data_IF_393716090173
#
_entry.id   IF_393716090173
#
_cell.length_a   1.000
_cell.length_b   1.000
_cell.length_c   1.000
_cell.angle_alpha   90.00
_cell.angle_beta   90.00
_cell.angle_gamma   90.00
#
_symmetry.space_group_name_H-M   'P 1'
#
loop_
_entity.id
_entity.type
_entity.pdbx_description
1 polymer ?
#
# COMPACT_ATOMS: atom_id res chain seq x y z
N UNK A 1 68.18 -36.66 -2.33
CA UNK A 1 66.90 -36.96 -1.25
C UNK A 1 65.91 -35.84 -1.08
N UNK A 2 65.34 -35.27 -1.69
CA UNK A 2 64.39 -34.09 -1.36
C UNK A 2 63.59 -34.63 0.29
N UNK A 3 63.19 -34.41 1.19
CA UNK A 3 62.29 -34.45 2.46
C UNK A 3 60.83 -34.10 1.75
N UNK A 4 60.18 -35.19 2.03
CA UNK A 4 58.52 -34.60 1.92
C UNK A 4 57.86 -33.17 2.43
N UNK A 5 56.93 -32.85 1.79
CA UNK A 5 56.49 -31.47 1.58
C UNK A 5 55.92 -31.16 2.96
N UNK A 6 57.25 -30.38 3.72
CA UNK A 6 56.65 -29.69 5.32
C UNK A 6 55.84 -28.30 4.57
N UNK A 7 54.87 -28.54 5.50
CA UNK A 7 54.07 -27.22 5.38
C UNK A 7 54.80 -25.82 5.37
N UNK A 8 54.97 -25.16 4.97
CA UNK A 8 55.67 -23.84 4.62
C UNK A 8 55.51 -23.03 5.65
N UNK A 9 54.47 -22.88 6.80
CA UNK A 9 54.77 -22.79 8.03
C UNK A 9 56.10 -23.43 8.87
N UNK A 10 56.18 -24.79 9.15
CA UNK A 10 57.11 -25.55 9.51
C UNK A 10 59.02 -24.90 9.02
N UNK A 11 58.33 -24.94 7.50
CA UNK A 11 59.99 -24.45 6.91
C UNK A 11 60.38 -23.05 7.20
N UNK A 12 59.24 -22.36 7.67
CA UNK A 12 60.14 -20.73 7.86
C UNK A 12 60.42 -21.28 10.19
N UNK A 13 59.43 -21.55 10.52
CA UNK A 13 60.24 -21.82 11.80
C UNK A 13 61.41 -22.44 11.75
N UNK A 14 61.66 -23.90 11.28
CA UNK A 14 62.79 -24.08 11.31
C UNK A 14 64.68 -23.20 10.93
N UNK A 15 64.11 -22.11 10.16
CA UNK A 15 65.09 -20.97 9.80
C UNK A 15 65.64 -20.30 11.17
N UNK A 16 64.41 -20.52 12.32
CA UNK A 16 64.94 -19.89 13.31
C UNK A 16 65.17 -20.60 14.80
N UNK A 17 64.51 -21.92 14.40
CA UNK A 17 64.17 -23.02 15.67
C UNK A 17 64.87 -24.40 15.54
N UNK A 18 65.35 -24.89 16.27
CA UNK A 18 66.08 -26.38 16.44
C UNK A 18 64.50 -27.26 16.08
N UNK A 19 64.57 -28.19 15.55
CA UNK A 19 63.69 -29.33 14.93
C UNK A 19 62.45 -29.55 15.87
N UNK A 20 62.67 -30.05 17.11
CA UNK A 20 62.02 -30.32 18.17
C UNK A 20 61.05 -29.05 18.53
N UNK A 21 61.53 -28.14 18.72
CA UNK A 21 60.68 -26.40 18.93
C UNK A 21 60.13 -26.68 17.75
N UNK A 22 60.29 -26.38 16.58
CA UNK A 22 59.60 -26.19 15.90
C UNK A 22 58.14 -27.12 15.71
N UNK A 23 58.63 -28.50 15.82
CA UNK A 23 57.63 -29.02 15.60
C UNK A 23 56.52 -29.02 16.85
N UNK A 24 56.65 -28.43 18.17
CA UNK A 24 56.06 -28.23 19.51
C UNK A 24 55.62 -26.67 19.40
N UNK A 25 55.89 -25.99 18.68
CA UNK A 25 55.35 -24.50 18.04
C UNK A 25 54.58 -24.42 17.08
N UNK A 26 54.42 -25.61 16.27
CA UNK A 26 54.02 -26.07 15.12
C UNK A 26 52.11 -26.56 15.78
N UNK A 27 52.67 -27.77 16.54
CA UNK A 27 51.54 -28.28 17.19
C UNK A 27 50.66 -27.74 17.96
N UNK A 28 51.01 -26.47 19.18
CA UNK A 28 50.60 -26.40 20.01
C UNK A 28 49.88 -24.89 19.80
N UNK A 29 50.67 -24.15 18.45
CA UNK A 29 50.22 -22.75 18.85
C UNK A 29 49.88 -22.28 16.81
N UNK A 30 50.22 -23.32 16.12
CA UNK A 30 49.55 -22.78 14.69
C UNK A 30 48.45 -23.50 14.20
N UNK A 31 49.07 -25.11 14.23
CA UNK A 31 48.10 -26.48 13.40
C UNK A 31 46.41 -25.84 13.90
N UNK A 32 46.05 -25.46 14.98
CA UNK A 32 44.48 -25.48 15.54
C UNK A 32 44.39 -23.96 15.20
N UNK A 33 44.93 -23.03 14.88
CA UNK A 33 44.47 -21.54 15.05
C UNK A 33 44.77 -21.14 13.78
N UNK A 34 43.39 -21.27 13.12
CA UNK A 34 43.00 -20.36 11.69
C UNK A 34 43.39 -18.97 11.48
N UNK A 35 44.00 -18.61 10.83
CA UNK A 35 44.67 -17.39 10.60
C UNK A 35 44.20 -16.98 9.06
N UNK A 36 42.66 -15.84 9.41
CA UNK A 36 42.04 -15.22 8.62
C UNK A 36 42.55 -14.10 8.10
N UNK A 37 43.22 -14.73 7.13
CA UNK A 37 43.49 -13.82 6.25
C UNK A 37 42.79 -12.87 5.54
N UNK A 38 42.91 -11.20 5.96
CA UNK A 38 42.20 -10.48 4.71
C UNK A 38 42.91 -10.06 4.14
N UNK A 39 42.81 -9.82 2.57
CA UNK A 39 43.31 -9.22 1.59
C UNK A 39 43.65 -7.86 2.04
N UNK A 40 44.49 -7.25 1.99
CA UNK A 40 45.02 -5.95 2.58
C UNK A 40 43.79 -5.23 3.51
N UNK A 41 44.34 -5.10 4.56
CA UNK A 41 43.59 -3.83 5.71
C UNK A 41 44.45 -2.65 5.38
N UNK A 42 44.51 -1.57 5.29
CA UNK A 42 42.59 -0.82 5.33
C UNK A 42 43.32 -0.64 3.64
N UNK A 43 41.59 -0.80 3.06
CA UNK A 43 41.50 -0.07 1.79
C UNK A 43 41.71 1.14 2.16
N UNK A 44 42.01 1.93 0.54
CA UNK A 44 42.46 3.01 0.52
C UNK A 44 41.69 3.66 0.98
N UNK A 45 41.67 5.71 1.12
CA UNK A 45 40.85 6.05 1.99
C UNK A 45 40.00 6.64 0.55
N UNK A 46 38.56 5.91 0.83
CA UNK A 46 37.66 6.09 -0.40
C UNK A 46 37.07 7.85 -0.52
N UNK A 47 37.77 7.80 -1.23
CA UNK A 47 36.88 9.48 -1.84
C UNK A 47 35.62 9.51 -2.13
N UNK A 48 35.11 10.26 -1.23
CA UNK A 48 33.63 10.33 -1.00
C UNK A 48 33.08 9.79 -2.50
N UNK A 49 33.64 10.28 -3.54
CA UNK A 49 33.34 10.45 -5.29
C UNK A 49 33.06 8.53 -5.31
N UNK A 50 34.25 7.90 -5.22
CA UNK A 50 34.21 6.37 -5.33
C UNK A 50 33.24 5.46 -4.14
N UNK A 51 33.06 5.94 -2.74
CA UNK A 51 31.65 5.33 -2.87
C UNK A 51 30.12 6.19 -3.09
N UNK A 52 30.30 7.43 -3.65
CA UNK A 52 28.88 7.46 -4.75
C UNK A 52 29.16 6.89 -5.70
N UNK A 53 29.93 6.46 -6.30
CA UNK A 53 30.05 5.53 -7.73
C UNK A 53 29.72 3.70 -7.71
N UNK A 54 30.35 3.08 -6.61
CA UNK A 54 29.74 2.09 -6.22
C UNK A 54 28.63 1.80 -5.41
N UNK A 55 27.91 2.76 -4.97
CA UNK A 55 26.63 2.54 -4.82
C UNK A 55 25.57 2.47 -5.58
N UNK A 56 26.16 3.46 -6.69
CA UNK A 56 25.14 4.01 -7.69
C UNK A 56 25.25 2.52 -8.62
N UNK A 57 26.41 1.99 -8.98
CA UNK A 57 27.03 0.34 -9.49
C UNK A 57 25.99 -0.39 -8.71
N UNK A 58 25.85 -0.71 -7.48
CA UNK A 58 25.22 -1.80 -6.82
C UNK A 58 23.75 -0.86 -6.87
N UNK A 59 23.13 0.02 -6.83
CA UNK A 59 21.68 0.08 -7.00
C UNK A 59 21.20 -0.04 -8.68
N UNK A 60 21.99 0.05 -9.58
CA UNK A 60 21.75 -0.50 -10.94
C UNK A 60 21.94 -2.40 -10.81
N UNK A 61 23.19 -2.73 -10.00
CA UNK A 61 23.26 -4.04 -10.25
C UNK A 61 22.22 -4.68 -9.74
N UNK A 62 21.33 -4.12 -8.49
CA UNK A 62 20.13 -4.52 -7.63
C UNK A 62 18.66 -4.23 -8.72
N UNK A 63 18.72 -3.07 -9.70
CA UNK A 63 17.76 -3.39 -10.43
C UNK A 63 17.28 -4.16 -11.61
N UNK A 64 18.84 -4.30 -12.48
CA UNK A 64 19.05 -5.35 -13.20
C UNK A 64 18.09 -6.86 -12.64
N UNK A 65 18.06 -6.94 -11.51
CA UNK A 65 17.34 -8.43 -10.92
C UNK A 65 15.94 -8.11 -10.88
N UNK A 66 15.22 -7.07 -10.92
CA UNK A 66 14.13 -7.03 -10.88
C UNK A 66 13.23 -6.93 -12.50
N UNK A 67 12.19 -7.58 -12.66
CA UNK A 67 11.93 -7.81 -14.33
C UNK A 67 11.25 -6.35 -14.50
N UNK A 68 11.73 -6.12 -15.38
CA UNK A 68 11.18 -4.46 -15.98
C UNK A 68 10.02 -4.42 -15.83
N UNK A 69 8.89 -3.13 -15.11
CA UNK A 69 7.86 -2.98 -14.98
C UNK A 69 6.91 -2.61 -16.69
N UNK A 70 5.97 -3.30 -16.24
CA UNK A 70 5.53 -3.07 -17.42
C UNK A 70 4.96 -1.64 -17.94
N UNK A 71 5.16 -1.20 -19.36
CA UNK A 71 5.29 -0.22 -19.87
C UNK A 71 3.61 0.55 -19.74
N UNK A 72 3.53 1.73 -19.74
CA UNK A 72 2.16 2.15 -19.76
C UNK A 72 1.78 1.67 -20.98
N UNK A 73 1.93 1.58 -22.39
CA UNK A 73 0.99 0.90 -23.07
C UNK A 73 0.74 -0.49 -23.27
N UNK A 74 2.02 -1.33 -22.33
CA UNK A 74 1.53 -2.37 -22.54
C UNK A 74 0.11 -2.69 -21.40
N UNK A 75 0.33 -1.88 -20.36
CA UNK A 75 -0.71 -2.09 -19.69
C UNK A 75 -2.20 -1.96 -20.23
N UNK A 76 -2.67 -1.06 -20.90
CA UNK A 76 -3.68 -0.30 -21.72
C UNK A 76 -3.80 -1.66 -22.33
N UNK A 77 -2.75 -2.06 -23.00
CA UNK A 77 -3.20 -3.54 -24.17
C UNK A 77 -3.70 -4.47 -23.60
N UNK A 78 -3.40 -4.59 -22.43
CA UNK A 78 -3.47 -6.19 -21.31
C UNK A 78 -4.24 -5.53 -20.79
N UNK A 79 -5.61 -4.33 -20.21
CA UNK A 79 -6.51 -4.04 -19.67
C UNK A 79 -6.47 -4.74 -18.27
N UNK A 80 -5.07 -4.05 -17.53
CA UNK A 80 -5.04 -4.44 -16.59
C UNK A 80 -5.80 -3.77 -15.58
N UNK A 81 -6.05 -2.61 -15.66
CA UNK A 81 -7.57 -1.77 -15.01
C UNK A 81 -8.61 -1.59 -15.24
N UNK A 82 -9.29 -2.73 -16.47
CA UNK A 82 -10.71 -2.47 -16.90
C UNK A 82 -11.49 -4.31 -16.66
N UNK A 83 -12.35 -3.90 -16.34
CA UNK A 83 -13.20 -4.61 -15.98
C UNK A 83 -14.03 -5.90 -17.02
N UNK A 84 -13.56 -7.35 -16.95
CA UNK A 84 -13.98 -7.26 -17.76
C UNK A 84 -15.80 -7.42 -18.20
N UNK A 85 -16.14 -7.51 -19.46
CA UNK A 85 -17.87 -7.36 -19.53
C UNK A 85 -18.29 -8.85 -18.34
N UNK A 86 -17.97 -9.93 -18.61
CA UNK A 86 -18.42 -11.14 -17.72
C UNK A 86 -18.77 -10.34 -16.27
N UNK A 87 -17.82 -10.06 -15.90
CA UNK A 87 -17.91 -9.48 -14.75
C UNK A 87 -18.70 -8.51 -13.61
N UNK A 88 -19.37 -7.29 -15.04
CA UNK A 88 -19.81 -6.23 -15.04
C UNK A 88 -21.18 -6.73 -14.24
N UNK A 89 -21.38 -7.51 -13.52
CA UNK A 89 -22.86 -7.41 -12.50
C UNK A 89 -22.91 -6.87 -11.69
N UNK A 90 -23.80 -6.16 -10.95
CA UNK A 90 -24.27 -5.26 -9.93
C UNK A 90 -24.42 -6.24 -8.93
N UNK A 91 -24.74 -8.14 -8.84
CA UNK A 91 -24.53 -8.74 -7.71
C UNK A 91 -23.56 -9.22 -7.33
N UNK A 92 -22.53 -9.17 -8.26
CA UNK A 92 -21.12 -9.50 -7.76
C UNK A 92 -20.23 -8.59 -7.11
N UNK A 93 -20.77 -7.40 -6.83
CA UNK A 93 -20.32 -6.24 -6.41
C UNK A 93 -21.08 -5.96 -5.02
N UNK A 94 -22.38 -6.91 -4.77
CA UNK A 94 -22.54 -6.58 -3.51
C UNK A 94 -21.98 -7.32 -2.34
N UNK A 95 -21.50 -8.41 -2.21
CA UNK A 95 -20.92 -9.00 -1.28
C UNK A 95 -19.80 -7.50 -0.80
N UNK A 96 -19.33 -6.67 -1.91
CA UNK A 96 -17.92 -5.85 -1.20
C UNK A 96 -18.59 -4.87 -0.89
N UNK A 97 -19.86 -4.74 -1.22
CA UNK A 97 -20.67 -3.90 -0.44
C UNK A 97 -20.60 -4.11 0.99
N UNK A 98 -21.03 -4.80 1.54
CA UNK A 98 -21.75 -5.66 3.14
C UNK A 98 -20.05 -5.47 3.46
N UNK A 99 -18.93 -5.99 3.08
CA UNK A 99 -17.67 -5.75 3.31
C UNK A 99 -17.72 -4.02 4.13
N UNK A 100 -17.81 -3.33 3.29
CA UNK A 100 -17.61 -1.90 3.42
C UNK A 100 -18.53 -1.21 4.41
N UNK A 101 -19.63 -2.07 4.49
CA UNK A 101 -19.97 -1.44 5.45
C UNK A 101 -20.03 -2.11 6.91
N UNK A 102 -19.58 -3.18 7.42
CA UNK A 102 -18.96 -3.86 8.23
C UNK A 102 -17.24 -2.64 8.77
N UNK A 103 -16.52 -2.18 7.89
CA UNK A 103 -15.14 -1.85 7.56
C UNK A 103 -15.41 -0.04 8.30
N UNK A 104 -16.68 0.48 7.37
CA UNK A 104 -17.30 1.93 8.01
C UNK A 104 -18.02 2.19 9.21
N UNK A 105 -18.95 0.84 9.84
CA UNK A 105 -19.52 0.70 10.71
C UNK A 105 -18.12 0.89 12.14
N UNK A 106 -17.24 0.02 12.36
CA UNK A 106 -15.80 -0.49 12.92
C UNK A 106 -15.09 0.95 12.98
N UNK A 107 -14.62 1.57 11.72
CA UNK A 107 -14.24 3.08 11.67
C UNK A 107 -14.54 3.90 12.83
N UNK A 108 -16.37 4.35 12.17
CA UNK A 108 -16.89 5.27 12.91
C UNK A 108 -17.43 5.09 14.31
N UNK A 109 -17.90 4.10 14.56
CA UNK A 109 -17.68 3.15 15.93
C UNK A 109 -19.17 4.19 16.70
N UNK A 110 -18.91 5.21 17.62
CA UNK A 110 -19.51 5.72 18.34
C UNK A 110 -20.51 6.94 17.56
N UNK A 111 -19.43 7.57 16.69
CA UNK A 111 -19.44 8.22 15.51
C UNK A 111 -20.36 8.07 15.23
N UNK A 112 -21.14 6.72 14.49
CA UNK A 112 -22.13 6.72 13.63
C UNK A 112 -23.62 6.88 13.64
N UNK A 113 -23.93 6.87 15.25
CA UNK A 113 -25.00 7.93 16.06
C UNK A 113 -25.16 9.25 16.10
N UNK A 114 -24.06 10.28 16.27
CA UNK A 114 -23.81 11.55 16.27
C UNK A 114 -23.38 12.53 15.36
N UNK A 115 -22.34 11.76 14.37
CA UNK A 115 -21.66 12.67 13.63
C UNK A 115 -21.02 13.19 13.71
N UNK A 116 -20.89 14.54 12.92
CA UNK A 116 -20.14 15.85 13.14
C UNK A 116 -18.48 15.79 13.04
N UNK A 117 -17.47 16.48 13.79
CA UNK A 117 -16.38 16.78 12.88
C UNK A 117 -15.08 15.66 13.06
N UNK A 118 -15.23 14.71 14.29
CA UNK A 118 -14.55 13.58 14.20
C UNK A 118 -14.82 12.31 13.26
N UNK A 119 -16.18 11.96 12.70
CA UNK A 119 -17.08 11.25 11.71
C UNK A 119 -16.53 11.78 10.41
N UNK A 120 -16.62 13.21 10.56
CA UNK A 120 -16.18 13.97 8.81
C UNK A 120 -14.58 13.98 8.57
N UNK A 121 -14.09 13.96 9.71
CA UNK A 121 -12.16 13.37 9.64
C UNK A 121 -11.69 11.80 9.33
N UNK A 122 -12.84 10.94 9.87
CA UNK A 122 -12.38 9.81 9.69
C UNK A 122 -12.71 9.23 7.99
N UNK A 123 -14.15 10.08 7.55
CA UNK A 123 -14.74 9.66 6.21
C UNK A 123 -13.72 10.53 5.51
N UNK A 124 -13.23 11.61 5.31
CA UNK A 124 -12.16 12.44 4.58
C UNK A 124 -11.10 10.91 4.29
N UNK A 125 -10.53 10.23 5.26
CA UNK A 125 -9.42 9.55 5.04
C UNK A 125 -9.79 7.68 4.57
N UNK A 126 -11.00 7.94 4.87
CA UNK A 126 -11.47 6.16 4.43
C UNK A 126 -11.04 5.85 3.08
N UNK A 127 -11.73 4.25 3.04
CA UNK A 127 -12.24 4.04 1.82
C UNK A 127 -12.86 4.05 0.65
N UNK A 128 -13.49 3.69 0.29
CA UNK A 128 -14.63 4.24 -0.43
C UNK A 128 -15.15 2.73 -2.08
N UNK A 129 -14.11 2.40 -2.08
CA UNK A 129 -14.58 0.93 -3.09
C UNK A 129 -15.08 -0.13 -2.14
N UNK A 130 -16.44 -0.28 -3.10
CA UNK A 130 -17.70 -0.83 -2.33
C UNK A 130 -18.48 -0.26 -1.63
N UNK A 131 -18.44 1.10 -1.70
CA UNK A 131 -19.17 1.99 -0.89
C UNK A 131 -20.70 2.37 -1.85
N UNK A 132 -21.79 1.85 -1.62
CA UNK A 132 -23.11 2.52 -2.30
C UNK A 132 -23.34 3.86 -2.29
N UNK A 133 -23.39 4.73 -3.68
CA UNK A 133 -23.32 5.75 -3.82
C UNK A 133 -24.31 6.58 -4.84
N UNK A 134 -24.72 7.49 -4.36
CA UNK A 134 -25.62 8.73 -5.25
C UNK A 134 -25.22 9.57 -5.53
N UNK A 135 -25.10 10.09 -6.32
CA UNK A 135 -25.27 11.77 -7.09
C UNK A 135 -26.02 12.41 -6.95
N UNK A 136 -26.08 13.06 -5.64
CA UNK A 136 -27.31 14.40 -5.02
C UNK A 136 -26.99 15.11 -6.06
N UNK A 137 -25.77 16.11 -6.19
CA UNK A 137 -25.52 16.96 -7.10
C UNK A 137 -24.63 17.12 -7.91
N UNK A 138 -24.80 17.60 -9.38
CA UNK A 138 -24.06 17.49 -10.19
C UNK A 138 -23.71 18.77 -11.03
N UNK A 139 -22.11 19.47 -11.75
CA UNK A 139 -23.05 20.83 -12.57
C UNK A 139 -23.18 20.09 -14.06
N UNK A 140 -23.17 18.82 -14.07
CA UNK A 140 -23.84 18.34 -14.96
C UNK A 140 -25.03 17.61 -14.73
N UNK A 141 -26.18 18.32 -15.07
CA UNK A 141 -27.83 17.42 -15.14
C UNK A 141 -27.84 16.20 -15.24
N UNK A 142 -27.37 15.88 -15.98
CA UNK A 142 -27.51 14.07 -16.64
C UNK A 142 -27.01 13.52 -15.56
N UNK A 143 -26.23 13.52 -14.74
CA UNK A 143 -25.72 12.61 -14.12
C UNK A 143 -26.44 12.54 -12.12
N UNK A 144 -26.93 13.60 -12.04
CA UNK A 144 -28.18 13.72 -11.12
C UNK A 144 -28.81 12.41 -10.88
N UNK A 145 -28.81 11.66 -9.98
CA UNK A 145 -29.75 10.24 -9.53
C UNK A 145 -29.00 8.91 -10.10
N UNK A 146 -27.49 9.13 -10.46
CA UNK A 146 -27.22 8.01 -10.69
C UNK A 146 -26.49 7.21 -9.56
N UNK A 147 -26.82 5.95 -9.36
CA UNK A 147 -26.89 5.30 -8.10
C UNK A 147 -25.58 3.86 -8.46
N UNK A 148 -25.59 3.40 -7.71
CA UNK A 148 -24.63 2.52 -7.42
C UNK A 148 -23.63 1.81 -6.31
N UNK A 149 -22.77 0.95 -6.85
CA UNK A 149 -21.40 0.61 -6.03
C UNK A 149 -20.28 1.16 -6.50
N UNK A 150 -19.10 1.85 -5.73
CA UNK A 150 -18.09 2.01 -6.27
C UNK A 150 -17.46 1.19 -6.62
N UNK A 151 -16.74 0.83 -7.76
CA UNK A 151 -15.73 -0.80 -8.17
C UNK A 151 -14.29 -0.16 -7.58
N UNK A 152 -14.31 1.47 -8.55
CA UNK A 152 -12.79 2.08 -7.77
C UNK A 152 -12.74 3.54 -7.85
N UNK A 153 -12.10 3.46 -7.00
CA UNK A 153 -11.77 5.00 -6.36
C UNK A 153 -10.65 5.64 -7.25
N UNK A 154 -11.05 6.28 -8.40
CA UNK A 154 -9.85 7.27 -8.83
C UNK A 154 -9.23 8.30 -8.72
N UNK A 155 -7.93 9.10 -9.35
CA UNK A 155 -7.81 10.26 -8.80
C UNK A 155 -9.27 11.09 -8.76
N UNK A 156 -9.72 11.45 -9.77
CA UNK A 156 -10.54 12.30 -10.38
C UNK A 156 -12.17 11.96 -10.74
N UNK A 157 -11.96 10.70 -10.78
CA UNK A 157 -13.62 9.96 -10.81
C UNK A 157 -13.22 8.81 -9.72
N UNK A 158 -14.85 8.46 -9.64
CA UNK A 158 -15.67 7.15 -9.27
C UNK A 158 -16.04 5.93 -10.67
N UNK A 159 -15.59 5.08 -10.62
CA UNK A 159 -16.48 4.29 -11.54
C UNK A 159 -17.24 3.24 -10.74
N UNK A 160 -18.45 3.36 -11.18
CA UNK A 160 -19.55 3.22 -10.33
C UNK A 160 -20.26 1.53 -11.18
N UNK A 161 -20.50 0.57 -10.60
CA UNK A 161 -21.78 -0.35 -11.52
C UNK A 161 -22.84 0.14 -10.55
N UNK A 162 -23.50 0.42 -11.85
CA UNK A 162 -25.24 0.83 -11.81
C UNK A 162 -25.98 -0.41 -11.87
N UNK A 163 -27.50 -0.79 -10.77
CA UNK A 163 -28.12 -2.09 -10.92
C UNK A 163 -28.55 -2.39 -12.10
N UNK A 164 -28.76 -1.67 -13.36
CA UNK A 164 -28.63 -1.86 -14.79
C UNK A 164 -27.57 -3.02 -15.21
N UNK A 165 -26.23 -2.88 -14.26
CA UNK A 165 -25.35 -3.76 -14.67
C UNK A 165 -24.28 -2.91 -15.61
N UNK A 166 -24.53 -1.51 -15.76
CA UNK A 166 -23.74 -0.95 -16.20
C UNK A 166 -22.71 0.11 -15.94
N UNK A 167 -21.32 0.06 -16.17
CA UNK A 167 -20.41 0.83 -15.30
C UNK A 167 -20.56 1.94 -15.89
N UNK A 168 -20.36 3.57 -15.09
CA UNK A 168 -20.41 4.61 -15.12
C UNK A 168 -19.31 5.17 -14.90
N UNK A 169 -18.65 6.17 -15.44
CA UNK A 169 -17.31 6.92 -14.56
C UNK A 169 -18.05 8.54 -14.17
N UNK A 170 -17.62 8.61 -13.44
CA UNK A 170 -18.19 9.72 -12.73
C UNK A 170 -17.47 10.49 -12.00
N UNK A 171 -17.20 11.62 -12.63
CA UNK A 171 -16.13 12.70 -12.56
C UNK A 171 -16.38 13.28 -11.09
N UNK A 172 -15.71 12.75 -9.91
CA UNK A 172 -15.59 14.16 -8.78
C UNK A 172 -15.32 15.86 -8.54
N UNK A 173 -15.05 16.36 -9.92
CA UNK A 173 -15.12 17.68 -10.02
C UNK A 173 -16.35 17.98 -10.28
N UNK A 174 -17.05 19.23 -9.70
CA UNK A 174 -18.62 19.50 -9.77
C UNK A 174 -19.58 18.56 -9.50
N UNK A 175 -19.39 17.33 -8.19
CA UNK A 175 -19.83 16.60 -8.22
C UNK A 175 -20.05 16.32 -6.55
N UNK A 176 -21.39 16.20 -6.21
CA UNK A 176 -21.96 15.85 -4.71
C UNK A 176 -22.41 14.19 -4.49
N UNK A 177 -21.79 13.79 -3.69
CA UNK A 177 -21.76 11.92 -3.55
C UNK A 177 -22.58 11.85 -2.00
N UNK A 178 -23.38 11.57 -2.00
CA UNK A 178 -24.27 10.80 -1.00
C UNK A 178 -24.30 9.38 -0.76
N UNK A 179 -23.90 9.01 0.24
CA UNK A 179 -23.13 7.98 1.03
C UNK A 179 -24.47 7.65 1.98
N UNK A 180 -24.99 6.12 2.05
CA UNK A 180 -26.20 5.72 3.01
C UNK A 180 -25.47 4.97 4.14
N UNK A 181 -25.20 4.59 5.28
CA UNK A 181 -25.05 3.57 6.20
C UNK A 181 -26.58 3.36 7.22
N UNK A 182 -26.65 2.01 7.10
CA UNK A 182 -27.49 1.64 7.95
C UNK A 182 -27.40 1.63 9.59
N UNK A 183 -27.98 1.87 10.28
CA UNK A 183 -27.10 2.21 11.97
C UNK A 183 -28.15 1.01 12.65
N UNK A 184 -27.11 0.58 13.12
CA UNK A 184 -27.52 -0.80 13.84
C UNK A 184 -28.38 -0.51 15.33
N UNK A 185 -29.60 -0.24 15.42
CA UNK A 185 -29.97 0.00 16.58
C UNK A 185 -29.63 -1.08 17.60
N UNK A 186 -28.77 -0.65 19.15
CA UNK A 186 -29.02 -1.63 20.52
C UNK A 186 -30.36 -2.11 21.09
N UNK A 187 -30.55 -3.02 20.81
CA UNK A 187 -31.85 -3.45 21.46
C UNK A 187 -32.35 -3.45 22.24
N UNK A 188 -33.33 -2.53 22.42
CA UNK A 188 -34.22 -1.81 23.48
C UNK A 188 -35.69 -3.05 23.84
N UNK A 189 -35.42 -3.55 24.78
CA UNK A 189 -36.56 -4.44 25.47
C UNK A 189 -37.40 -4.85 24.22
N UNK A 190 -37.48 -6.46 24.48
CA UNK A 190 -38.47 -7.61 23.24
C UNK A 190 -40.06 -7.10 23.07
N UNK A 191 -40.43 -5.90 24.06
CA UNK A 191 -41.30 -5.72 24.25
C UNK A 191 -42.07 -4.44 23.46
N UNK A 192 -41.17 -3.48 22.67
CA UNK A 192 -41.87 -2.99 21.98
C UNK A 192 -41.73 -2.69 20.24
N UNK A 193 -43.15 -3.29 19.90
CA UNK A 193 -43.52 -3.13 19.02
C UNK A 193 -43.92 -2.39 18.09
N UNK A 194 -42.78 -0.85 17.68
CA UNK A 194 -43.14 -0.14 16.71
C UNK A 194 -42.46 -0.27 15.37
N UNK A 195 -42.95 0.08 14.28
CA UNK A 195 -42.63 -0.70 13.09
C UNK A 195 -41.89 1.01 12.75
N UNK A 196 -40.49 0.86 13.25
CA UNK A 196 -39.84 1.95 12.79
C UNK A 196 -38.68 1.94 11.89
N UNK A 197 -39.02 2.64 10.62
CA UNK A 197 -38.14 2.93 9.65
C UNK A 197 -36.45 2.97 10.59
N UNK A 198 -36.01 1.96 9.81
CA UNK A 198 -34.00 1.49 10.35
C UNK A 198 -33.48 3.23 10.32
N UNK A 199 -33.29 3.60 11.23
CA UNK A 199 -32.08 4.83 11.22
C UNK A 199 -31.24 4.58 10.10
N UNK A 200 -30.99 5.76 9.54
CA UNK A 200 -29.99 5.37 8.49
C UNK A 200 -28.60 6.67 9.25
N UNK A 201 -27.47 6.37 8.71
CA UNK A 201 -26.43 7.64 8.67
C UNK A 201 -26.36 8.04 7.90
N UNK A 202 -26.26 9.29 7.07
CA UNK A 202 -26.07 9.66 5.66
C UNK A 202 -25.19 11.12 6.10
N UNK A 203 -24.49 10.97 4.91
CA UNK A 203 -23.31 11.99 4.30
C UNK A 203 -23.09 12.31 3.35
N UNK A 204 -22.49 13.53 2.89
CA UNK A 204 -22.23 13.62 1.67
C UNK A 204 -21.02 14.18 1.53
N UNK A 205 -19.91 13.74 0.54
CA UNK A 205 -18.67 14.08 -0.18
C UNK A 205 -18.73 14.83 -0.77
N UNK A 206 -18.07 16.15 -1.07
CA UNK A 206 -17.93 17.02 -2.16
C UNK A 206 -16.96 16.36 -2.61
N UNK A 207 -17.17 16.53 -3.97
CA UNK A 207 -16.19 15.80 -4.97
C UNK A 207 -14.94 16.64 -5.34
N UNK A 208 -15.15 17.43 -5.55
CA UNK A 208 -14.00 18.76 -5.71
C UNK A 208 -13.11 19.11 -4.67
N UNK A 209 -13.35 18.62 -3.37
CA UNK A 209 -11.80 18.13 -2.54
C UNK A 209 -11.58 17.02 -1.80
N UNK A 210 -12.75 15.72 -2.97
CA UNK A 210 -12.02 14.48 -3.13
C UNK A 210 -11.21 14.29 -4.31
N UNK A 211 -10.52 14.71 -5.09
CA UNK A 211 -9.59 14.82 -5.94
C UNK A 211 -8.20 14.32 -5.54
N UNK A 212 -8.30 12.75 -5.23
CA UNK A 212 -7.57 12.25 -4.32
C UNK A 212 -7.70 10.54 -4.19
N UNK A 213 -6.89 9.75 -4.47
CA UNK A 213 -6.91 8.23 -4.72
C UNK A 213 -7.31 7.96 -3.44
N UNK A 214 -7.79 6.70 -2.87
CA UNK A 214 -8.21 6.34 -1.36
C UNK A 214 -6.42 6.14 -0.95
N UNK A 215 -5.66 5.10 -1.61
CA UNK A 215 -4.79 5.18 -0.69
C UNK A 215 -3.99 6.20 -0.13
N UNK A 216 -4.20 7.43 -1.27
CA UNK A 216 -3.05 8.81 -0.30
C UNK A 216 -3.98 9.65 0.10
N UNK A 217 -5.33 9.15 0.48
CA UNK A 217 -6.01 10.15 1.71
C UNK A 217 -5.71 9.98 2.69
N UNK A 218 -5.69 8.61 3.37
CA UNK A 218 -4.86 8.53 4.67
C UNK A 218 -3.61 8.95 5.14
N UNK A 219 -2.57 9.17 4.54
CA UNK A 219 -1.70 10.38 4.32
C UNK A 219 -1.49 12.08 4.31
N UNK A 220 -3.11 12.09 3.75
CA UNK A 220 -3.13 13.77 2.93
C UNK A 220 -3.52 14.28 4.56
N UNK A 221 -2.42 15.46 4.61
CA UNK A 221 -3.70 16.65 5.35
C UNK A 221 -4.16 17.78 5.27
N UNK A 222 -5.66 17.42 4.46
CA UNK A 222 -6.89 18.14 4.47
C UNK A 222 -6.06 19.60 4.93
N UNK A 223 -6.36 20.55 4.29
CA UNK A 223 -6.40 21.79 4.48
C UNK A 223 -8.00 22.13 4.33
N UNK A 224 -8.65 23.15 5.03
CA UNK A 224 -9.48 24.01 4.44
C UNK A 224 -9.49 25.29 3.56
N UNK A 225 -10.13 24.66 2.19
CA UNK A 225 -10.19 25.94 1.14
C UNK A 225 -11.42 26.68 0.95
N UNK A 226 -11.35 27.83 1.09
CA UNK A 226 -12.76 28.24 0.63
C UNK A 226 -13.09 28.34 -0.57
N UNK A 227 -14.21 27.83 -1.19
CA UNK A 227 -14.86 27.54 -2.25
C UNK A 227 -15.92 28.58 -2.85
N UNK A 228 -15.39 29.11 -3.95
CA UNK A 228 -15.76 30.48 -4.37
C UNK A 228 -17.36 30.08 -4.49
N UNK A 229 -17.88 28.53 -5.35
CA UNK A 229 -18.96 28.20 -6.06
C UNK A 229 -19.73 27.15 -5.26
N UNK A 230 -20.02 27.14 -3.88
CA UNK A 230 -20.76 26.33 -2.91
C UNK A 230 -21.67 27.24 -2.41
#
# INVERSE_FOLDING_TARGET
>A
MAPSSQPVTQALLARAHSPESVNRIFSDKIQYRPLYLRPSSPPPPSNARNARRNAREEAKKKQRLKPKPLAARERHRRGLYDVPRRGQKYAIFEPLHRLWLGYVEEILGSELYHGGAAAAAKLSAAEFHGARVEVSRSSCPSRVGITGIVIKDGKFAFEIITPKNEIKVVPKEGTWFKFEIPVKEPVADPQATTEASPRRFVFEVLGDQFLTRGADRANKKFKHHYLKNL
#
